data_IF_291729834884
#
_entry.id   IF_291729834884
#
_cell.length_a   1.000
_cell.length_b   1.000
_cell.length_c   1.000
_cell.angle_alpha   90.00
_cell.angle_beta   90.00
_cell.angle_gamma   90.00
#
_symmetry.space_group_name_H-M   'P 1'
#
loop_
_entity.id
_entity.type
_entity.pdbx_description
1 polymer ?
#
# COMPACT_ATOMS: atom_id res chain seq x y z
N UNK A 1 5.37 -12.76 -2.77
CA UNK A 1 4.34 -11.53 -2.85
C UNK A 1 4.94 -10.39 -3.75
N UNK A 2 4.13 -9.80 -3.44
CA UNK A 2 3.53 -8.27 -4.35
C UNK A 2 3.37 -7.21 -3.33
N UNK A 3 4.44 -6.33 -3.48
CA UNK A 3 4.60 -5.42 -2.35
C UNK A 3 3.92 -4.00 -2.60
N UNK A 4 2.86 -3.03 -2.34
CA UNK A 4 2.48 -1.92 -2.60
C UNK A 4 2.81 -0.86 -1.18
N UNK A 5 3.20 -0.18 -1.82
CA UNK A 5 4.04 0.87 -0.67
C UNK A 5 3.73 2.49 -1.21
N UNK A 6 3.60 3.14 -0.44
CA UNK A 6 3.28 4.94 -0.80
C UNK A 6 4.65 5.14 0.00
N UNK A 7 5.44 6.12 -0.52
CA UNK A 7 6.41 7.18 -0.78
C UNK A 7 6.65 8.48 -0.82
N UNK A 8 7.22 9.19 -0.13
CA UNK A 8 7.40 10.70 -0.60
C UNK A 8 8.32 10.82 -1.45
N UNK A 9 8.84 12.27 -2.03
CA UNK A 9 9.88 12.60 -2.70
C UNK A 9 11.45 11.72 -2.72
N UNK A 10 11.20 11.68 -1.33
CA UNK A 10 13.01 10.98 -0.92
C UNK A 10 12.63 9.72 -0.42
N UNK A 11 11.66 8.83 -0.73
CA UNK A 11 11.48 7.19 -0.48
C UNK A 11 11.21 7.69 0.82
N UNK A 12 10.78 8.14 1.73
CA UNK A 12 10.30 8.00 3.33
C UNK A 12 8.78 7.47 2.78
N UNK A 13 8.40 6.90 3.92
CA UNK A 13 7.15 5.77 4.44
C UNK A 13 6.38 6.74 5.49
N UNK A 14 7.18 6.92 6.58
CA UNK A 14 6.70 6.90 7.66
C UNK A 14 7.04 8.56 8.47
N UNK A 15 6.39 9.13 10.05
CA UNK A 15 7.16 10.13 10.47
C UNK A 15 6.59 9.48 11.74
N UNK A 16 7.67 9.10 13.06
CA UNK A 16 6.81 9.41 14.38
C UNK A 16 5.84 8.34 14.31
N UNK A 17 5.86 6.80 14.01
CA UNK A 17 5.23 5.99 13.80
C UNK A 17 4.19 6.43 13.11
N UNK A 18 3.66 7.75 12.65
CA UNK A 18 2.43 7.59 11.68
C UNK A 18 3.02 7.50 9.55
N UNK A 19 2.03 7.35 9.40
CA UNK A 19 1.88 7.46 8.42
C UNK A 19 2.18 9.07 7.38
N UNK A 20 2.96 9.53 6.79
CA UNK A 20 3.14 10.55 6.09
C UNK A 20 1.97 11.15 5.48
N UNK A 21 1.23 10.98 4.63
CA UNK A 21 -0.36 10.97 4.07
C UNK A 21 -1.36 10.17 3.95
N UNK A 22 -2.47 10.37 3.42
CA UNK A 22 -3.56 8.98 3.01
C UNK A 22 -4.20 10.30 2.06
N UNK A 23 -4.81 9.45 1.35
CA UNK A 23 -5.50 9.53 0.02
C UNK A 23 -6.63 8.84 -0.51
N UNK A 24 -8.02 9.42 -0.20
CA UNK A 24 -9.36 8.35 -0.44
C UNK A 24 -8.85 7.78 -1.63
N UNK A 25 -8.82 8.52 -3.31
CA UNK A 25 -8.63 8.09 -4.62
C UNK A 25 -7.83 6.91 -4.52
N UNK A 26 -6.68 7.03 -3.94
CA UNK A 26 -4.90 6.11 -3.90
C UNK A 26 -5.52 4.77 -3.07
N UNK A 27 -6.66 4.85 -1.89
CA UNK A 27 -7.21 3.94 -1.07
C UNK A 27 -7.85 3.05 -1.99
N UNK A 28 -8.62 3.58 -2.92
CA UNK A 28 -9.79 2.92 -3.62
C UNK A 28 -8.90 2.20 -5.32
N UNK A 29 -7.86 3.08 -5.25
CA UNK A 29 -7.22 2.54 -6.20
C UNK A 29 -6.70 0.73 -5.90
N UNK A 30 -5.79 1.28 -4.52
CA UNK A 30 -5.42 -0.08 -4.42
C UNK A 30 -6.09 -1.24 -4.07
N UNK A 31 -7.33 -0.95 -3.34
CA UNK A 31 -8.41 -1.90 -3.29
C UNK A 31 -9.05 -2.57 -4.92
N UNK A 32 -9.01 -2.05 -5.57
CA UNK A 32 -9.23 -1.96 -7.37
C UNK A 32 -8.30 -3.00 -7.63
N UNK A 33 -7.01 -2.48 -7.43
CA UNK A 33 -5.77 -3.12 -8.15
C UNK A 33 -5.57 -4.73 -7.69
N UNK A 34 -5.96 -4.91 -6.38
CA UNK A 34 -5.72 -6.11 -5.39
C UNK A 34 -6.92 -6.69 -5.35
N UNK A 35 -8.08 -6.24 -6.32
CA UNK A 35 -9.69 -7.26 -6.38
C UNK A 35 -9.83 -8.37 -6.24
N UNK A 36 -10.74 -9.23 -5.60
CA UNK A 36 -10.50 -10.55 -5.14
C UNK A 36 -9.23 -11.19 -5.26
N UNK A 37 -7.88 -10.24 -4.03
CA UNK A 37 -6.94 -11.45 -3.87
C UNK A 37 -6.98 -10.92 -2.36
N UNK A 38 -6.60 -11.68 -1.52
CA UNK A 38 -6.35 -11.55 -0.20
C UNK A 38 -5.37 -9.81 -0.44
N UNK A 39 -5.59 -9.43 0.51
CA UNK A 39 -4.51 -8.31 0.10
C UNK A 39 -4.12 -7.99 1.95
N UNK A 40 -2.41 -8.61 2.02
CA UNK A 40 -2.01 -8.77 3.43
C UNK A 40 -1.71 -7.15 4.01
N UNK A 41 -1.86 -7.06 5.22
CA UNK A 41 -1.47 -6.00 6.08
C UNK A 41 -1.67 -6.12 8.01
N UNK A 42 -0.66 -5.06 8.22
CA UNK A 42 -1.10 -4.79 9.94
C UNK A 42 -2.15 -4.47 10.66
N UNK A 43 -2.35 -4.20 11.73
CA UNK A 43 -3.94 -3.60 12.15
C UNK A 43 -3.45 -1.90 11.65
N UNK A 44 -2.81 -1.58 12.22
CA UNK A 44 -2.66 -0.39 11.50
C UNK A 44 -3.23 0.37 10.61
N UNK A 45 -2.69 -0.40 9.06
CA UNK A 45 -3.15 -0.37 8.22
C UNK A 45 -4.37 -0.76 7.50
N UNK A 46 -4.65 -1.51 8.04
CA UNK A 46 -6.07 -2.26 7.65
C UNK A 46 -7.11 -0.95 8.49
N UNK A 47 -6.97 -0.29 9.77
CA UNK A 47 -8.16 0.76 9.94
C UNK A 47 -7.82 1.63 8.99
N UNK A 48 -7.01 2.21 8.09
CA UNK A 48 -6.72 3.02 7.04
C UNK A 48 -8.34 2.88 6.12
N UNK A 49 -7.98 1.42 5.37
CA UNK A 49 -9.14 0.95 4.57
C UNK A 49 -10.80 1.04 5.26
N UNK A 50 -10.79 0.81 6.82
CA UNK A 50 -11.68 0.35 7.35
C UNK A 50 -12.34 2.13 7.29
N UNK A 51 -11.50 2.87 7.43
CA UNK A 51 -11.67 4.41 7.29
C UNK A 51 -12.64 4.87 6.02
N UNK A 52 -12.36 4.28 4.93
CA UNK A 52 -12.42 4.82 3.21
C UNK A 52 -13.41 5.65 3.36
N UNK A 53 -14.44 5.14 3.83
CA UNK A 53 -15.80 5.48 3.64
C UNK A 53 -16.80 6.35 4.81
N UNK A 54 -15.52 7.24 5.69
CA UNK A 54 -15.60 7.88 6.35
C UNK A 54 -16.07 7.35 7.77
N UNK A 55 -17.45 7.06 7.88
CA UNK A 55 -18.17 6.54 9.01
C UNK A 55 -18.99 5.34 8.39
N UNK A 56 -17.87 4.27 8.29
CA UNK A 56 -18.69 3.53 7.81
C UNK A 56 -19.90 2.72 8.57
N UNK A 57 -21.24 2.44 7.84
CA UNK A 57 -22.57 1.98 8.40
C UNK A 57 -22.23 0.74 8.87
N UNK A 58 -22.67 0.21 9.48
CA UNK A 58 -22.67 -1.25 10.06
C UNK A 58 -23.47 -2.26 8.46
N UNK A 59 -24.20 -1.71 7.90
CA UNK A 59 -25.33 -2.08 6.56
C UNK A 59 -23.89 -2.06 5.50
N UNK A 60 -23.25 -1.09 5.65
CA UNK A 60 -22.18 -1.36 4.91
C UNK A 60 -21.46 -2.42 4.61
N UNK A 61 -21.27 -2.85 6.04
CA UNK A 61 -20.48 -4.52 6.17
C UNK A 61 -21.55 -5.12 5.65
N UNK A 62 -22.72 -5.61 5.44
CA UNK A 62 -23.68 -6.28 4.98
C UNK A 62 -23.90 -6.29 4.00
N UNK A 63 -23.59 -4.99 2.77
CA UNK A 63 -24.02 -5.38 1.85
C UNK A 63 -22.32 -5.59 0.24
N UNK A 64 -21.87 -5.08 -0.25
CA UNK A 64 -20.72 -5.14 -0.98
C UNK A 64 -19.93 -5.04 -0.19
N UNK A 65 -19.90 -3.91 0.32
CA UNK A 65 -18.71 -3.48 0.95
C UNK A 65 -18.01 -4.65 1.99
N UNK A 66 -18.80 -5.62 2.65
CA UNK A 66 -18.45 -6.90 3.59
C UNK A 66 -17.54 -7.79 2.42
N UNK A 67 -17.65 -7.27 0.92
CA UNK A 67 -16.65 -8.30 0.02
C UNK A 67 -15.19 -7.49 0.24
N UNK A 68 -15.45 -6.31 0.21
CA UNK A 68 -14.09 -5.57 0.20
C UNK A 68 -12.87 -5.67 1.56
N UNK A 69 -13.76 -5.62 2.45
CA UNK A 69 -13.46 -6.21 4.24
C UNK A 69 -12.90 -7.27 4.16
N UNK A 70 -13.73 -8.27 3.51
CA UNK A 70 -13.03 -9.72 3.58
C UNK A 70 -11.66 -9.84 2.62
N UNK A 71 -11.57 -8.59 2.33
CA UNK A 71 -10.28 -8.97 1.02
C UNK A 71 -9.01 -9.07 1.76
N UNK A 72 -9.59 -8.14 2.66
CA UNK A 72 -8.06 -7.95 3.91
C UNK A 72 -7.85 -8.48 4.88
N UNK A 73 -6.36 -9.20 4.93
CA UNK A 73 -5.98 -10.41 6.11
C UNK A 73 -4.93 -9.74 6.79
N UNK A 74 -5.29 -9.05 7.91
CA UNK A 74 -4.78 -8.27 8.87
C UNK A 74 -3.78 -9.28 9.81
N UNK A 75 -2.39 -9.00 9.88
CA UNK A 75 -1.75 -10.15 10.71
C UNK A 75 -0.26 -8.91 10.58
N UNK A 76 -0.22 -8.63 11.80
CA UNK A 76 1.27 -7.95 12.35
C UNK A 76 2.82 -9.01 12.02
N UNK A 77 2.52 -9.89 11.38
CA UNK A 77 3.14 -11.28 10.49
C UNK A 77 3.55 -11.16 9.16
N UNK A 78 2.29 -10.10 8.62
CA UNK A 78 1.98 -10.68 7.17
C UNK A 78 3.41 -10.91 6.10
N UNK A 79 4.66 -10.19 6.08
CA UNK A 79 5.26 -10.45 5.29
C UNK A 79 5.70 -11.54 5.27
N UNK A 80 5.67 -12.28 6.25
CA UNK A 80 6.61 -13.88 6.74
C UNK A 80 4.98 -15.02 6.04
N UNK A 81 3.94 -14.44 6.26
CA UNK A 81 2.75 -14.99 5.76
C UNK A 81 2.46 -15.41 4.47
N UNK A 82 2.75 -13.75 3.98
CA UNK A 82 2.08 -13.78 2.75
C UNK A 82 2.43 -14.84 1.48
N UNK A 83 2.00 -15.27 0.60
CA UNK A 83 2.17 -16.58 -0.67
C UNK A 83 2.70 -16.38 -1.87
N UNK A 84 2.94 -16.75 -2.79
CA UNK A 84 3.40 -16.53 -4.05
C UNK A 84 1.95 -15.59 -4.54
N UNK A 85 2.43 -14.55 -5.35
CA UNK A 85 1.59 -13.72 -5.98
C UNK A 85 0.05 -13.22 -5.03
N UNK A 86 0.73 -12.92 -3.87
CA UNK A 86 -0.23 -11.78 -3.00
C UNK A 86 0.14 -10.81 -2.24
N UNK A 87 -0.29 -9.96 -2.43
CA UNK A 87 -0.26 -8.75 -2.53
C UNK A 87 -0.11 -8.28 -0.89
N UNK A 88 1.29 -7.34 -0.16
CA UNK A 88 0.88 -6.83 1.17
C UNK A 88 1.45 -5.07 0.84
N UNK A 89 0.44 -4.64 1.50
CA UNK A 89 0.67 -3.02 1.84
C UNK A 89 1.56 -2.94 3.01
N UNK A 90 2.38 -2.13 2.51
CA UNK A 90 3.28 -1.55 3.28
C UNK A 90 3.49 -0.41 4.03
N UNK A 91 3.25 -0.57 5.16
CA UNK A 91 3.31 1.53 5.49
C UNK A 91 4.96 1.35 6.63
N UNK A 92 4.82 0.63 7.36
CA UNK A 92 5.66 0.58 9.09
C UNK A 92 6.53 -0.05 8.71
N UNK A 93 7.35 -1.12 8.03
CA UNK A 93 8.31 -1.69 8.23
C UNK A 93 9.51 -1.89 7.04
N UNK A 94 10.56 -2.57 7.40
CA UNK A 94 11.56 -3.33 6.37
C UNK A 94 11.17 -4.04 5.76
N UNK A 95 11.28 -3.92 4.12
CA UNK A 95 11.06 -5.03 2.76
C UNK A 95 12.36 -5.38 2.60
N UNK A 96 13.42 -4.73 2.61
CA UNK A 96 14.60 -5.68 2.27
C UNK A 96 14.90 -7.10 2.82
N UNK A 97 14.52 -7.48 4.31
CA UNK A 97 15.16 -8.70 4.08
C UNK A 97 14.15 -9.81 3.56
N UNK A 98 12.77 -9.40 2.90
CA UNK A 98 12.38 -10.13 2.33
C UNK A 98 12.49 -10.15 0.52
N UNK A 99 13.06 -9.67 0.26
CA UNK A 99 14.12 -9.42 -1.22
C UNK A 99 13.66 -10.78 -1.94
N UNK A 100 14.47 -11.54 -2.15
CA UNK A 100 14.38 -12.98 -2.21
C UNK A 100 13.13 -13.37 -2.51
N UNK A 101 11.53 -12.58 -2.17
CA UNK A 101 10.11 -13.50 -2.42
C UNK A 101 9.46 -12.08 -2.97
N UNK A 102 10.37 -11.17 -3.21
CA UNK A 102 9.72 -9.99 -3.75
C UNK A 102 9.27 -10.27 -5.54
N UNK A 103 7.95 -10.43 -6.10
CA UNK A 103 7.96 -10.61 -7.25
C UNK A 103 7.88 -9.39 -7.90
N UNK A 104 7.11 -7.93 -7.11
CA UNK A 104 6.54 -6.88 -8.02
C UNK A 104 6.67 -5.88 -7.07
N UNK A 105 7.04 -4.40 -7.04
CA UNK A 105 6.90 -3.27 -6.35
C UNK A 105 6.07 -2.71 -6.99
N UNK A 106 4.85 -2.08 -6.08
CA UNK A 106 3.94 -0.79 -6.81
C UNK A 106 4.53 0.07 -5.48
N UNK A 107 4.61 1.09 -6.06
CA UNK A 107 5.22 2.47 -5.47
C UNK A 107 4.65 3.69 -5.89
N UNK A 108 3.60 4.26 -4.91
CA UNK A 108 2.82 5.35 -4.82
C UNK A 108 3.54 6.39 -4.04
N UNK A 109 3.80 7.71 -5.26
CA UNK A 109 4.49 8.53 -5.34
C UNK A 109 3.65 9.78 -4.54
N UNK A 110 3.68 10.33 -3.45
CA UNK A 110 3.01 11.46 -2.97
C UNK A 110 2.96 12.55 -3.72
N UNK A 111 4.66 12.76 -4.58
CA UNK A 111 4.60 13.90 -5.19
C UNK A 111 4.96 15.31 -4.13
N UNK A 112 5.32 14.74 -2.79
CA UNK A 112 5.86 16.06 -2.41
C UNK A 112 6.73 15.29 -1.31
N UNK A 113 7.39 16.34 -0.71
CA UNK A 113 8.30 15.74 0.53
C UNK A 113 7.36 16.11 1.48
N UNK A 114 7.53 14.67 2.80
CA UNK A 114 7.35 14.75 4.15
C UNK A 114 8.60 14.68 5.02
N UNK A 115 8.45 15.04 6.23
CA UNK A 115 9.40 14.43 7.35
C UNK A 115 9.55 12.94 7.38
N UNK A 116 10.02 12.18 7.33
CA UNK A 116 10.24 11.05 7.50
C UNK A 116 11.46 10.42 8.14
N UNK A 117 11.39 9.71 9.18
CA UNK A 117 12.34 8.18 10.18
C UNK A 117 12.66 7.05 9.56
N UNK A 118 11.23 6.43 8.54
CA UNK A 118 11.49 5.28 8.03
C UNK A 118 11.03 5.67 6.84
N UNK A 119 11.95 5.07 6.29
CA UNK A 119 12.49 5.11 4.27
C UNK A 119 11.77 3.80 3.85
N UNK A 120 11.67 3.55 2.22
CA UNK A 120 11.47 2.36 1.55
C UNK A 120 13.36 1.93 1.64
N UNK A 121 13.63 0.35 1.38
CA UNK A 121 14.62 0.32 1.89
C UNK A 121 15.19 -1.34 0.82
N UNK A 122 14.30 -1.77 0.28
CA UNK A 122 14.78 -2.29 -0.96
C UNK A 122 15.15 -1.78 -2.13
N UNK A 123 16.46 -1.73 -2.53
CA UNK A 123 16.90 -1.35 -3.92
C UNK A 123 16.42 -1.81 -4.76
N UNK A 124 15.88 -1.03 -5.79
CA UNK A 124 15.44 -1.36 -7.26
C UNK A 124 16.37 -1.47 -8.62
N UNK A 125 17.66 -1.48 -7.84
CA UNK A 125 18.77 -1.65 -8.91
C UNK A 125 18.87 -2.60 -9.92
N UNK A 126 18.79 -2.63 -10.69
CA UNK A 126 18.39 -3.85 -11.72
C UNK A 126 17.12 -4.62 -12.32
N UNK A 127 16.30 -3.89 -11.33
CA UNK A 127 15.13 -3.52 -12.03
C UNK A 127 14.42 -2.94 -12.60
N UNK A 128 13.08 -3.56 -13.72
CA UNK A 128 12.67 -2.90 -14.74
C UNK A 128 11.32 -2.18 -14.34
N UNK A 129 11.18 -0.64 -14.89
CA UNK A 129 10.21 0.02 -14.40
C UNK A 129 8.89 -0.49 -15.32
N UNK A 130 8.75 -1.03 -15.45
CA UNK A 130 7.04 -1.86 -16.14
C UNK A 130 5.88 -0.81 -16.91
N UNK A 131 5.88 0.02 -15.39
CA UNK A 131 4.80 0.95 -15.95
C UNK A 131 4.44 2.33 -15.03
N UNK A 132 4.00 3.31 -15.57
CA UNK A 132 4.12 4.47 -14.74
C UNK A 132 3.15 5.14 -14.98
N UNK A 133 2.24 5.50 -14.36
CA UNK A 133 0.91 6.81 -14.31
C UNK A 133 0.75 7.77 -13.66
N UNK A 134 0.31 8.79 -14.03
CA UNK A 134 0.13 9.61 -12.82
C UNK A 134 -1.22 9.73 -12.80
N UNK A 135 -1.86 10.32 -11.80
CA UNK A 135 -3.96 10.41 -11.39
C UNK A 135 -4.02 11.55 -10.11
N UNK A 136 -5.20 11.96 -10.33
CA UNK A 136 -5.79 13.01 -9.95
C UNK A 136 -5.52 12.22 -8.15
N UNK A 137 -5.56 12.53 -6.78
CA UNK A 137 -5.91 12.23 -5.88
C UNK A 137 -6.66 12.98 -5.10
N UNK A 138 -7.37 12.84 -4.07
CA UNK A 138 -9.00 13.42 -3.24
C UNK A 138 -7.94 14.46 -2.51
N UNK A 139 -6.28 14.17 -1.43
CA UNK A 139 -5.94 15.08 -1.05
C UNK A 139 -4.82 15.69 -1.53
N UNK A 140 -4.46 15.10 -2.75
CA UNK A 140 -3.06 15.46 -3.32
C UNK A 140 -3.92 15.85 -4.83
N UNK A 141 -2.85 16.95 -5.70
CA UNK A 141 -3.36 17.29 -6.58
C UNK A 141 -2.88 16.02 -8.36
N UNK A 142 -1.34 15.50 -7.53
CA UNK A 142 -1.26 14.24 -8.91
C UNK A 142 -0.53 12.93 -7.35
N UNK A 143 -0.69 11.87 -7.91
CA UNK A 143 -0.50 10.88 -7.35
C UNK A 143 0.52 10.05 -8.83
N UNK A 144 2.07 9.78 -8.14
CA UNK A 144 2.17 9.12 -9.42
C UNK A 144 2.48 7.56 -9.08
N UNK A 145 2.13 6.28 -9.77
CA UNK A 145 2.13 4.88 -9.22
C UNK A 145 3.09 4.68 -10.55
N UNK A 146 4.30 4.06 -9.94
CA UNK A 146 4.98 3.03 -10.49
C UNK A 146 5.09 1.64 -10.35
N UNK A 147 5.30 0.95 -11.59
CA UNK A 147 5.07 -0.37 -10.96
C UNK A 147 6.88 -1.27 -11.54
N UNK A 148 7.48 -1.80 -10.66
CA UNK A 148 8.82 -2.53 -11.10
C UNK A 148 8.48 -4.17 -10.94
N UNK A 149 9.44 -4.43 -11.46
CA UNK A 149 9.77 -6.05 -11.60
C UNK A 149 11.19 -6.58 -12.14
N UNK A 150 11.37 -7.49 -11.11
CA UNK A 150 13.02 -7.71 -11.38
C UNK A 150 13.61 -8.14 -12.64
#
# INVERSE_FOLDING_TARGET
MKIIVCVDNQNGMMFNHRRQSQDRVLRKRIMELTGGKKLWMNAYSQKQFLQVNGNMPKEQEQSGQLGQSGQIQADEAFLEKAGPGEPCFVEDRSVAPFAGRVERVVLYRWDRAYPADLYWDLSLEGWTLARREEFPGSSHEIITKEVYIP
#
